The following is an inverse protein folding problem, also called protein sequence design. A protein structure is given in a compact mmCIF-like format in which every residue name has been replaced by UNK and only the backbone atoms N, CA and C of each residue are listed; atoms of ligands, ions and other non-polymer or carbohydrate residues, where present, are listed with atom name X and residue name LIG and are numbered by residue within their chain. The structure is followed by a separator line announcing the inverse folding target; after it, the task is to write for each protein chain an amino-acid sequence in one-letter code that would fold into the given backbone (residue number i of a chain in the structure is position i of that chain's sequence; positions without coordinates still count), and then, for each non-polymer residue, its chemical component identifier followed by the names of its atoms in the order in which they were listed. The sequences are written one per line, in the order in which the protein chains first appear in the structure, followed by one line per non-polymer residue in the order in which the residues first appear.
data_IF_629204345251
#
_entry.id   IF_629204345251
#
_cell.length_a   1.000
_cell.length_b   1.000
_cell.length_c   1.000
_cell.angle_alpha   90.00
_cell.angle_beta   90.00
_cell.angle_gamma   90.00
#
_symmetry.space_group_name_H-M   'P 1'
#
loop_
_entity.id
_entity.type
_entity.pdbx_description
1 polymer ?
#
# COMPACT_ATOMS: atom_id res chain seq x y z
N UNK A 1 -9.41 -22.07 -1.81
CA UNK A 1 -7.95 -21.44 -0.96
C UNK A 1 -8.82 -20.61 0.11
N UNK A 2 -8.60 -19.88 1.24
CA UNK A 2 -9.13 -18.75 1.84
C UNK A 2 -8.44 -17.56 1.56
N UNK A 3 -9.14 -16.57 0.90
CA UNK A 3 -8.92 -14.97 0.64
C UNK A 3 -9.16 -14.73 2.11
N UNK A 4 -7.80 -13.66 2.17
CA UNK A 4 -8.26 -12.69 3.41
C UNK A 4 -8.35 -10.97 2.27
N UNK A 5 -9.11 -10.00 2.59
CA UNK A 5 -9.31 -9.14 1.55
C UNK A 5 -9.27 -7.65 2.64
N UNK A 6 -8.64 -6.63 2.01
CA UNK A 6 -8.38 -5.19 3.00
C UNK A 6 -8.87 -4.82 1.96
N UNK A 7 -10.13 -3.55 2.27
CA UNK A 7 -10.85 -2.58 1.59
C UNK A 7 -11.06 -1.48 2.63
N UNK A 8 -10.88 0.10 1.85
CA UNK A 8 -10.44 1.04 2.91
C UNK A 8 -12.35 0.75 3.85
N UNK A 9 -12.00 1.87 4.70
CA UNK A 9 -14.01 2.10 5.22
C UNK A 9 -13.30 3.75 5.89
N UNK A 10 -14.72 4.52 6.19
CA UNK A 10 -15.18 5.46 6.48
C UNK A 10 -16.15 5.99 7.50
N UNK A 11 -16.00 4.71 7.95
CA UNK A 11 -16.70 5.32 9.64
C UNK A 11 -16.41 3.51 10.25
N UNK A 12 -16.92 4.05 11.64
CA UNK A 12 -16.81 2.80 12.50
C UNK A 12 -15.34 1.98 12.45
N UNK A 13 -13.49 3.01 12.22
CA UNK A 13 -12.80 3.20 12.59
C UNK A 13 -12.09 2.29 13.86
N UNK A 14 -11.78 0.72 13.59
CA UNK A 14 -11.15 0.38 14.96
C UNK A 14 -9.91 0.78 15.61
N UNK A 15 -9.03 0.53 16.44
CA UNK A 15 -7.80 0.81 16.89
C UNK A 15 -7.08 -0.24 17.33
N UNK A 16 -6.41 -0.67 17.26
CA UNK A 16 -5.49 -1.77 17.68
C UNK A 16 -4.40 -0.48 19.11
N UNK A 17 -3.83 -2.20 19.83
CA UNK A 17 -3.23 -2.01 20.92
C UNK A 17 -1.89 -2.85 20.40
N UNK A 18 -0.40 -1.65 20.30
CA UNK A 18 0.43 -2.37 19.79
C UNK A 18 1.95 -2.79 21.12
N UNK A 19 1.91 -3.98 21.41
CA UNK A 19 3.01 -4.43 22.31
C UNK A 19 4.28 -4.67 21.64
N UNK A 20 5.21 -3.40 22.50
CA UNK A 20 6.52 -3.84 22.07
C UNK A 20 7.83 -4.21 23.36
N UNK A 21 8.46 -5.20 23.43
CA UNK A 21 9.05 -5.90 24.37
C UNK A 21 10.52 -5.58 23.94
N UNK A 22 11.53 -5.02 24.70
CA UNK A 22 12.54 -5.14 24.86
C UNK A 22 13.09 -5.26 26.04
N UNK A 23 14.17 -6.43 26.14
CA UNK A 23 14.70 -6.75 26.98
C UNK A 23 14.08 -6.96 28.92
N UNK A 24 13.00 -7.21 28.50
CA UNK A 24 11.90 -7.06 30.31
C UNK A 24 11.39 -6.44 30.15
N UNK A 25 11.30 -5.38 29.21
CA UNK A 25 10.22 -4.36 29.31
C UNK A 25 9.36 -4.35 28.19
N UNK A 26 8.11 -3.66 28.65
CA UNK A 26 7.29 -4.22 27.62
C UNK A 26 6.55 -2.75 27.99
N UNK A 27 6.72 -1.97 26.17
CA UNK A 27 5.89 -0.62 26.29
C UNK A 27 4.50 -1.28 25.41
N UNK A 28 3.75 0.05 25.87
CA UNK A 28 1.71 -0.41 25.33
C UNK A 28 1.64 0.88 24.97
N UNK A 29 1.58 1.40 23.77
CA UNK A 29 0.35 2.41 23.13
C UNK A 29 -0.79 1.86 22.74
N UNK A 30 -2.06 2.46 22.89
CA UNK A 30 -3.07 1.62 23.06
C UNK A 30 -4.49 3.16 22.20
N UNK A 31 -5.30 2.36 21.62
CA UNK A 31 -6.21 3.17 21.19
C UNK A 31 -5.34 3.74 19.29
N UNK A 32 -4.81 3.03 19.20
CA UNK A 32 -3.36 3.31 17.89
C UNK A 32 -4.37 3.33 16.58
N UNK A 33 -4.08 4.17 15.74
CA UNK A 33 -4.51 4.18 14.30
C UNK A 33 -3.21 4.47 13.34
N UNK A 34 -3.29 4.08 12.26
CA UNK A 34 -1.54 4.53 11.27
C UNK A 34 -2.66 4.64 9.91
N UNK A 35 -1.57 4.79 9.01
CA UNK A 35 -1.51 4.44 7.52
C UNK A 35 -0.61 3.35 7.23
N UNK A 36 -0.43 2.77 6.08
CA UNK A 36 0.40 2.17 5.46
C UNK A 36 0.69 2.50 4.02
N UNK A 37 2.07 2.13 3.70
CA UNK A 37 2.28 2.13 2.14
C UNK A 37 2.75 0.98 2.01
N UNK A 38 2.84 0.35 0.61
CA UNK A 38 3.25 -0.76 -0.45
C UNK A 38 4.78 -0.15 -1.68
N UNK A 39 5.58 -0.94 -1.42
CA UNK A 39 6.74 -1.17 -2.28
C UNK A 39 6.99 -2.07 -2.78
N UNK A 40 7.32 -2.10 -4.50
CA UNK A 40 7.87 -3.38 -4.84
C UNK A 40 8.73 -2.50 -5.97
N UNK A 41 9.95 -3.12 -6.14
CA UNK A 41 10.96 -2.56 -6.79
C UNK A 41 11.72 -4.14 -7.56
N UNK A 42 11.69 -3.89 -8.48
CA UNK A 42 12.53 -5.31 -9.05
C UNK A 42 13.96 -5.45 -8.62
N UNK A 43 13.97 -6.78 -8.26
CA UNK A 43 15.37 -7.66 -7.46
C UNK A 43 14.93 -7.53 -6.45
N UNK A 44 13.92 -6.58 -5.45
CA UNK A 44 14.18 -6.51 -4.23
C UNK A 44 13.12 -7.08 -3.76
N UNK A 45 12.20 -7.31 -2.67
CA UNK A 45 11.55 -8.05 -1.80
C UNK A 45 10.43 -7.17 -1.43
N UNK A 46 8.96 -6.89 -1.46
CA UNK A 46 8.37 -6.13 -1.86
C UNK A 46 8.12 -6.11 -0.29
N UNK A 47 7.44 -4.77 0.56
CA UNK A 47 7.30 -4.15 1.83
C UNK A 47 6.27 -3.53 2.20
N UNK A 48 5.45 -3.63 3.15
CA UNK A 48 4.73 -3.21 3.82
C UNK A 48 4.69 -1.93 4.63
N UNK A 49 5.03 -1.19 4.47
CA UNK A 49 5.53 0.01 6.12
C UNK A 49 4.45 0.25 6.62
N UNK A 50 4.25 0.51 7.74
CA UNK A 50 3.21 1.05 8.53
C UNK A 50 3.64 2.04 9.83
N UNK A 51 2.52 3.31 9.65
CA UNK A 51 3.26 4.18 10.53
C UNK A 51 1.85 4.18 11.59
N UNK A 52 2.00 3.87 12.87
CA UNK A 52 1.21 4.34 13.60
C UNK A 52 0.93 5.25 15.02
N UNK A 53 0.20 6.12 15.16
CA UNK A 53 0.11 6.89 16.68
C UNK A 53 -0.89 6.28 17.37
N UNK A 54 -0.70 6.65 18.79
CA UNK A 54 -1.93 6.24 19.62
C UNK A 54 -1.13 6.71 21.36
N UNK A 55 -1.98 6.28 21.88
CA UNK A 55 -2.10 6.65 23.47
C UNK A 55 -1.00 6.21 24.19
N UNK A 56 -0.17 6.80 24.66
CA UNK A 56 1.18 6.25 25.42
C UNK A 56 0.79 5.46 27.11
N UNK A 57 1.30 4.60 27.18
CA UNK A 57 1.45 3.48 28.52
C UNK A 57 2.55 3.80 29.30
N UNK A 58 2.61 4.25 30.65
CA UNK A 58 3.68 3.70 30.96
C UNK A 58 4.70 1.83 31.17
N UNK A 59 5.62 1.66 30.85
CA UNK A 59 6.27 0.48 30.48
C UNK A 59 6.05 -0.21 31.82
N UNK A 60 6.07 -1.22 31.76
CA UNK A 60 5.90 -2.71 32.31
C UNK A 60 6.93 -3.60 32.66
N UNK A 61 8.09 -4.15 33.36
CA UNK A 61 8.48 -5.20 33.63
C UNK A 61 7.23 -6.39 33.35
N UNK A 62 7.85 -7.13 32.32
CA UNK A 62 7.33 -8.00 31.52
C UNK A 62 7.98 -9.31 30.99
N UNK A 63 8.12 -10.54 31.05
CA UNK A 63 8.52 -11.45 30.71
C UNK A 63 8.77 -11.57 29.03
N UNK A 64 9.47 -12.01 28.08
CA UNK A 64 9.06 -11.92 26.65
C UNK A 64 8.47 -12.81 26.84
N UNK A 65 7.47 -12.48 25.48
CA UNK A 65 6.69 -13.86 25.17
C UNK A 65 7.12 -14.87 24.08
N UNK A 66 6.47 -15.87 24.33
CA UNK A 66 7.51 -17.15 23.54
C UNK A 66 6.71 -16.94 22.20
N UNK A 67 7.48 -16.91 20.97
CA UNK A 67 7.41 -16.78 20.02
C UNK A 67 7.28 -18.38 19.12
N UNK A 68 6.51 -17.79 17.75
CA UNK A 68 6.26 -19.31 16.74
C UNK A 68 7.11 -18.48 15.29
N UNK A 69 7.96 -19.15 14.96
CA UNK A 69 7.99 -18.76 13.41
C UNK A 69 7.58 -19.34 12.19
N UNK A 70 7.01 -20.94 12.60
CA UNK A 70 6.95 -21.74 11.88
C UNK A 70 5.94 -21.85 10.69
N UNK A 71 5.46 -20.30 11.07
CA UNK A 71 4.28 -20.10 9.85
C UNK A 71 4.48 -19.28 8.59
N UNK A 72 5.70 -18.79 8.97
CA UNK A 72 6.51 -17.74 8.04
C UNK A 72 6.96 -18.40 6.72
N UNK A 73 6.01 -17.44 5.95
CA UNK A 73 6.49 -18.43 4.55
C UNK A 73 7.30 -17.31 3.76
N UNK A 74 8.33 -18.44 3.34
CA UNK A 74 9.58 -17.42 2.85
C UNK A 74 9.07 -16.40 1.51
N UNK A 75 9.77 -15.19 1.61
CA UNK A 75 9.37 -13.81 0.86
C UNK A 75 9.72 -14.14 -0.49
N UNK A 76 9.35 -13.94 -1.14
CA UNK A 76 9.59 -14.02 -3.06
C UNK A 76 10.22 -12.72 -3.32
N UNK A 77 11.05 -12.81 -4.10
CA UNK A 77 11.79 -11.44 -5.34
C UNK A 77 10.78 -10.62 -5.65
N UNK A 78 10.10 -9.54 -6.31
CA UNK A 78 9.40 -8.86 -7.35
C UNK A 78 10.64 -9.12 -8.55
N UNK A 79 9.81 -9.93 -9.31
CA UNK A 79 10.70 -9.86 -10.60
C UNK A 79 9.80 -10.88 -11.18
N UNK A 80 10.18 -10.64 -12.62
CA UNK A 80 9.27 -11.64 -13.58
C UNK A 80 9.57 -13.20 -13.25
N UNK A 81 8.54 -13.97 -13.55
CA UNK A 81 7.84 -15.41 -13.02
C UNK A 81 7.48 -15.63 -11.51
N UNK A 82 7.59 -14.16 -10.50
CA UNK A 82 7.00 -14.30 -9.32
C UNK A 82 5.72 -13.56 -9.35
N UNK A 83 5.86 -12.33 -10.04
CA UNK A 83 4.71 -11.19 -10.43
C UNK A 83 4.07 -11.64 -11.38
N UNK A 84 2.69 -12.20 -11.52
CA UNK A 84 2.05 -12.79 -12.77
C UNK A 84 1.00 -11.86 -13.50
N UNK A 85 0.84 -10.88 -12.92
CA UNK A 85 0.18 -9.53 -13.60
C UNK A 85 0.20 -8.18 -13.18
N UNK A 86 0.54 -7.36 -14.48
CA UNK A 86 0.65 -6.04 -14.17
C UNK A 86 0.17 -5.24 -15.19
N UNK A 87 -1.28 -4.54 -14.61
CA UNK A 87 -1.91 -3.90 -15.52
C UNK A 87 -2.07 -1.93 -15.27
N UNK A 88 -2.48 -1.09 -16.23
CA UNK A 88 -2.40 0.38 -15.95
C UNK A 88 -2.78 0.71 -16.52
N UNK A 89 -4.28 1.32 -16.40
CA UNK A 89 -5.87 1.79 -17.60
C UNK A 89 -5.40 0.98 -18.64
N UNK A 90 -5.45 -0.75 -18.26
CA UNK A 90 -5.49 -1.63 -19.30
C UNK A 90 -4.52 -1.92 -20.64
N UNK A 91 -3.54 -1.38 -19.91
CA UNK A 91 -1.61 -1.56 -20.03
C UNK A 91 -1.91 -2.68 -19.93
N UNK A 92 -0.81 -3.70 -20.38
CA UNK A 92 0.19 -4.98 -19.81
C UNK A 92 1.74 -4.67 -20.33
N UNK A 93 2.43 -3.70 -19.39
CA UNK A 93 3.88 -2.92 -20.19
C UNK A 93 4.68 -4.21 -19.13
N UNK A 94 6.47 -3.74 -19.56
CA UNK A 94 7.47 -4.18 -18.32
C UNK A 94 7.24 -2.98 -16.68
N UNK A 95 6.97 -3.50 -16.07
CA UNK A 95 6.84 -3.11 -14.83
C UNK A 95 8.32 -3.02 -13.87
N UNK A 96 9.01 -1.98 -13.43
CA UNK A 96 9.88 -1.93 -12.71
C UNK A 96 9.71 -1.19 -11.38
N UNK A 97 9.16 -1.01 -11.06
CA UNK A 97 8.31 -0.18 -9.44
C UNK A 97 6.78 0.20 -9.28
N UNK A 98 6.53 0.46 -8.27
CA UNK A 98 5.28 0.71 -7.77
C UNK A 98 5.39 0.85 -6.63
N UNK A 99 5.10 2.38 -6.14
CA UNK A 99 4.81 2.04 -4.94
C UNK A 99 3.12 3.24 -4.66
N UNK A 100 2.69 2.92 -3.11
CA UNK A 100 1.53 3.41 -3.01
C UNK A 100 1.40 3.31 -1.47
N UNK A 101 0.77 4.84 -0.84
CA UNK A 101 0.62 5.41 -0.05
C UNK A 101 -1.43 5.93 0.06
N UNK A 102 -1.50 4.58 1.32
CA UNK A 102 -3.06 4.96 1.63
C UNK A 102 -3.33 6.74 1.79
N UNK A 103 -2.11 6.68 1.87
CA UNK A 103 -2.88 8.94 2.88
C UNK A 103 -3.42 8.74 3.89
N UNK A 104 -3.69 8.36 4.89
CA UNK A 104 -4.69 8.29 6.22
C UNK A 104 -4.14 9.44 6.97
N UNK A 105 -4.90 10.34 7.19
CA UNK A 105 -4.45 11.70 7.75
C UNK A 105 -4.74 11.31 9.25
N UNK A 106 -3.21 11.28 10.17
CA UNK A 106 -3.85 10.75 11.04
C UNK A 106 -3.38 11.76 12.86
N UNK A 107 -4.29 11.89 13.59
CA UNK A 107 -4.77 13.21 14.28
C UNK A 107 -4.51 12.64 16.06
N UNK A 108 -3.29 13.20 16.46
CA UNK A 108 -3.45 12.80 18.34
C UNK A 108 -4.10 13.80 18.76
N UNK A 109 -5.13 13.92 19.24
CA UNK A 109 -6.22 15.00 19.69
C UNK A 109 -6.37 14.50 21.51
N UNK A 110 -6.26 15.59 22.17
CA UNK A 110 -6.27 15.83 23.84
C UNK A 110 -6.64 17.33 23.94
N UNK A 111 -7.80 16.94 24.57
CA UNK A 111 -9.12 18.38 25.08
C UNK A 111 -8.85 18.25 26.13
N UNK A 112 -8.75 19.31 27.15
CA UNK A 112 -9.28 19.15 28.98
C UNK A 112 -10.66 19.53 28.94
N UNK A 113 -11.03 18.97 29.68
CA UNK A 113 -12.49 18.12 29.68
C UNK A 113 -12.93 17.39 28.85
N UNK A 114 -11.84 16.64 27.81
CA UNK A 114 -12.22 15.26 27.02
C UNK A 114 -11.43 14.03 27.02
N UNK A 115 -11.82 13.46 26.56
CA UNK A 115 -10.96 12.21 26.26
C UNK A 115 -9.49 12.25 25.54
N UNK A 116 -8.78 11.93 25.58
CA UNK A 116 -7.23 11.28 24.35
C UNK A 116 -7.70 10.39 23.86
N UNK A 117 -7.55 10.88 22.45
CA UNK A 117 -7.56 9.93 21.03
C UNK A 117 -7.09 10.01 20.22
N UNK A 118 -6.78 9.35 19.25
CA UNK A 118 -6.60 9.10 17.62
C UNK A 118 -7.50 9.05 16.61
N UNK A 119 -7.58 10.22 16.11
CA UNK A 119 -8.79 10.19 14.73
C UNK A 119 -7.87 9.62 13.69
N UNK A 120 -8.89 9.92 13.01
CA UNK A 120 -8.30 9.65 11.40
C UNK A 120 -9.56 10.41 10.41
N UNK A 121 -8.47 11.74 10.04
CA UNK A 121 -9.35 12.36 9.51
C UNK A 121 -9.53 12.85 8.02
N UNK A 122 -8.84 12.01 7.15
CA UNK A 122 -8.98 12.39 5.99
C UNK A 122 -8.35 10.98 5.58
N UNK A 123 -8.20 10.52 4.34
CA UNK A 123 -7.58 10.02 2.98
C UNK A 123 -8.02 10.08 1.38
N UNK A 124 -6.37 9.92 1.41
CA UNK A 124 -6.01 10.41 -0.16
C UNK A 124 -4.87 10.16 -0.40
N UNK A 125 -5.58 8.69 -1.18
CA UNK A 125 -4.39 7.16 -1.27
C UNK A 125 -3.51 7.71 -2.84
N UNK A 126 -2.30 7.89 -2.83
CA UNK A 126 -1.57 8.00 -3.87
C UNK A 126 -0.51 7.30 -4.23
N UNK A 127 -0.16 7.39 -5.48
CA UNK A 127 1.58 6.57 -5.70
C UNK A 127 2.55 6.85 -6.70
N UNK A 128 3.53 5.92 -7.29
CA UNK A 128 3.53 6.30 -7.93
C UNK A 128 4.47 4.51 -8.96
N UNK A 129 4.03 4.74 -10.37
CA UNK A 129 4.62 3.22 -11.42
C UNK A 129 5.71 3.58 -12.21
N UNK A 130 6.62 2.67 -12.42
CA UNK A 130 8.14 3.44 -13.21
C UNK A 130 7.66 2.16 -14.30
N UNK A 131 7.44 2.25 -15.64
CA UNK A 131 7.36 1.15 -16.60
C UNK A 131 8.33 1.58 -17.39
N UNK A 132 9.17 0.98 -18.51
CA UNK A 132 9.83 0.90 -19.68
C UNK A 132 8.88 1.47 -20.42
N UNK A 133 9.24 2.63 -21.26
CA UNK A 133 8.41 3.39 -22.28
C UNK A 133 8.04 2.90 -22.92
N UNK A 134 6.19 2.42 -23.62
CA UNK A 134 5.69 1.98 -24.34
C UNK A 134 6.00 3.13 -25.95
N UNK A 135 5.58 2.33 -26.96
CA UNK A 135 5.50 3.17 -28.17
C UNK A 135 4.01 4.22 -28.18
N UNK A 136 3.93 4.83 -28.36
CA UNK A 136 2.39 5.74 -28.14
C UNK A 136 1.79 5.31 -29.16
N UNK A 137 1.69 4.46 -30.33
CA UNK A 137 0.49 3.88 -30.95
C UNK A 137 0.12 2.59 -29.73
N UNK A 138 0.80 2.03 -28.66
CA UNK A 138 0.53 0.99 -28.38
C UNK A 138 -0.42 1.59 -27.18
N UNK A 139 0.26 2.54 -26.48
CA UNK A 139 -0.19 3.50 -25.10
C UNK A 139 0.14 4.68 -25.10
N UNK A 140 -0.67 5.66 -24.78
CA UNK A 140 -0.37 7.06 -24.72
C UNK A 140 -0.46 7.53 -23.31
N UNK A 141 0.23 7.39 -22.54
CA UNK A 141 0.24 8.00 -21.19
C UNK A 141 0.31 9.58 -20.58
N UNK A 142 0.78 10.50 -22.01
CA UNK A 142 0.71 11.74 -22.02
C UNK A 142 -0.79 12.16 -22.09
N UNK A 143 -1.34 11.45 -23.26
CA UNK A 143 -2.72 11.99 -23.45
C UNK A 143 -3.46 11.72 -23.03
N UNK A 144 -3.62 10.25 -22.24
CA UNK A 144 -4.28 10.36 -20.86
C UNK A 144 -4.06 10.74 -19.75
N UNK A 145 -2.66 11.86 -19.41
CA UNK A 145 -2.40 12.45 -17.95
C UNK A 145 -3.45 13.67 -18.37
N UNK A 146 -3.86 14.01 -19.29
CA UNK A 146 -4.31 15.36 -19.98
C UNK A 146 -5.84 15.47 -19.98
N UNK A 147 -6.22 14.43 -19.87
CA UNK A 147 -8.16 14.05 -19.84
C UNK A 147 -8.44 13.57 -18.56
N UNK A 148 -9.29 14.22 -17.83
CA UNK A 148 -9.57 14.35 -16.38
C UNK A 148 -11.37 12.95 -16.66
N UNK A 149 -10.92 11.85 -17.34
CA UNK A 149 -11.69 11.52 -17.76
C UNK A 149 -11.52 9.98 -18.53
N UNK A 150 -9.86 9.94 -18.31
CA UNK A 150 -9.10 8.54 -18.80
C UNK A 150 -8.52 7.44 -17.54
N UNK A 151 -9.71 7.88 -16.67
CA UNK A 151 -9.71 6.68 -15.19
C UNK A 151 -9.58 5.54 -15.64
N UNK A 152 -8.70 4.64 -14.98
CA UNK A 152 -8.71 3.31 -15.18
C UNK A 152 -7.78 2.51 -14.34
N UNK A 153 -7.87 1.02 -14.49
CA UNK A 153 -7.66 -0.01 -13.57
C UNK A 153 -6.05 0.23 -13.48
N UNK A 154 -5.60 -0.25 -12.04
CA UNK A 154 -4.57 -0.67 -11.63
C UNK A 154 -4.35 -2.19 -10.81
N UNK A 155 -3.79 -2.83 -11.54
CA UNK A 155 -3.71 -4.09 -10.87
C UNK A 155 -2.05 -4.65 -10.70
N UNK A 156 -1.64 -5.03 -9.50
CA UNK A 156 -0.90 -6.33 -9.36
C UNK A 156 -0.58 -7.08 -8.74
N UNK A 157 -0.52 -8.31 -9.01
CA UNK A 157 -0.24 -9.64 -8.53
C UNK A 157 0.89 -10.23 -8.74
N UNK A 158 1.39 -10.33 -7.11
CA UNK A 158 2.85 -11.23 -6.69
C UNK A 158 2.49 -12.44 -5.96
N UNK A 159 3.21 -13.23 -6.09
CA UNK A 159 3.02 -14.71 -5.92
C UNK A 159 2.37 -15.69 -6.92
N UNK A 160 2.79 -16.92 -6.67
CA UNK A 160 2.05 -17.80 -7.77
C UNK A 160 1.42 -18.92 -7.48
N UNK A 161 1.72 -19.41 -5.68
CA UNK A 161 0.81 -20.39 -4.82
C UNK A 161 0.25 -19.93 -3.99
N UNK A 162 -0.99 -20.48 -3.87
CA UNK A 162 -1.81 -20.37 -2.87
C UNK A 162 -1.12 -20.17 -1.29
N UNK A 163 -1.61 -19.25 -0.28
CA UNK A 163 -0.80 -18.82 0.82
C UNK A 163 0.06 -17.79 0.49
N UNK A 164 0.70 -17.46 -0.71
CA UNK A 164 1.78 -16.39 -0.73
C UNK A 164 1.59 -15.57 -2.45
N UNK A 165 -0.08 -15.47 -1.78
CA UNK A 165 -0.11 -14.53 -2.99
C UNK A 165 -0.65 -12.98 -2.58
N UNK A 166 -0.02 -12.10 -2.97
CA UNK A 166 -0.53 -10.71 -3.15
C UNK A 166 -0.53 -10.05 -4.06
N UNK A 167 -2.30 -9.76 -3.92
CA UNK A 167 -2.96 -8.80 -4.98
C UNK A 167 -3.44 -7.48 -4.72
N UNK A 168 -3.01 -6.45 -5.10
CA UNK A 168 -3.16 -4.83 -5.23
C UNK A 168 -4.21 -4.83 -6.53
N UNK A 169 -5.11 -3.91 -6.26
CA UNK A 169 -6.31 -3.57 -7.38
C UNK A 169 -6.45 -2.51 -7.06
N UNK A 170 -6.86 -1.45 -7.65
CA UNK A 170 -7.77 -0.59 -8.41
C UNK A 170 -8.44 -0.20 -9.12
N UNK A 171 -9.79 -0.07 -9.00
CA UNK A 171 -10.88 0.05 -9.98
C UNK A 171 -10.86 1.28 -11.06
N UNK A 172 -9.74 2.16 -10.28
CA UNK A 172 -10.68 3.58 -10.77
C UNK A 172 -8.23 4.57 -10.33
N UNK A 173 -7.56 4.99 -11.10
CA UNK A 173 -6.67 5.56 -10.94
C UNK A 173 -6.69 6.78 -11.80
N UNK A 174 -6.47 8.13 -11.07
CA UNK A 174 -6.30 9.38 -11.97
C UNK A 174 -4.65 9.43 -12.03
N UNK A 175 -4.21 9.40 -13.45
CA UNK A 175 -2.44 9.34 -13.61
C UNK A 175 -2.15 11.17 -13.74
N UNK A 176 -0.96 11.52 -13.12
CA UNK A 176 -0.61 12.74 -12.76
C UNK A 176 0.37 13.15 -14.43
N UNK A 177 1.31 13.91 -14.12
CA UNK A 177 2.03 14.44 -14.81
C UNK A 177 3.50 13.59 -15.31
N UNK A 178 2.97 12.79 -16.35
CA UNK A 178 4.38 11.86 -16.62
C UNK A 178 5.74 11.98 -17.23
N UNK A 179 6.70 11.98 -16.48
CA UNK A 179 7.88 12.27 -16.78
C UNK A 179 9.27 11.03 -17.41
N UNK A 180 9.64 11.18 -17.99
CA UNK A 180 10.93 10.38 -18.46
C UNK A 180 11.85 10.13 -17.67
N UNK A 181 12.28 8.85 -17.59
CA UNK A 181 13.34 8.41 -16.41
C UNK A 181 14.50 7.52 -17.55
N UNK A 182 14.96 7.33 -16.73
CA UNK A 182 15.99 6.15 -17.66
C UNK A 182 16.61 5.00 -16.49
N UNK A 183 16.48 3.98 -17.26
CA UNK A 183 17.60 2.81 -16.14
C UNK A 183 18.32 1.82 -17.13
N UNK A 184 19.06 1.41 -16.97
CA UNK A 184 20.34 1.03 -17.80
C UNK A 184 20.44 0.90 -19.45
N UNK A 185 20.12 2.66 -19.37
CA UNK A 185 19.87 2.61 -21.02
C UNK A 185 19.30 2.72 -21.71
N UNK A 186 17.54 2.24 -20.76
CA UNK A 186 16.47 2.15 -21.18
C UNK A 186 15.56 3.29 -21.05
N UNK A 187 14.88 3.86 -21.94
CA UNK A 187 13.67 4.60 -21.55
C UNK A 187 12.55 4.13 -20.85
N UNK A 188 12.36 4.92 -19.60
CA UNK A 188 11.24 4.40 -18.32
C UNK A 188 10.22 5.75 -18.43
N UNK A 189 9.07 5.68 -17.98
CA UNK A 189 8.24 6.48 -18.02
C UNK A 189 8.12 6.19 -16.30
N UNK A 190 8.05 7.49 -15.65
CA UNK A 190 7.42 7.99 -14.15
C UNK A 190 6.19 8.37 -14.33
N UNK A 191 5.12 8.00 -13.88
CA UNK A 191 3.58 7.85 -13.66
C UNK A 191 3.51 7.97 -12.39
N UNK A 192 3.40 9.32 -11.59
CA UNK A 192 2.58 9.70 -10.44
C UNK A 192 1.03 9.25 -10.54
N UNK A 193 0.09 8.69 -9.45
CA UNK A 193 -1.67 8.40 -9.78
C UNK A 193 -1.76 9.00 -8.30
N UNK A 194 -3.20 8.57 -8.35
CA UNK A 194 -4.16 9.17 -7.45
C UNK A 194 -5.17 7.92 -7.76
N UNK A 195 -5.61 7.31 -6.34
CA UNK A 195 -6.28 5.98 -6.49
C UNK A 195 -8.13 6.92 -6.40
N UNK A 196 -9.14 6.72 -7.33
CA UNK A 196 -10.08 7.20 -7.30
C UNK A 196 -11.08 6.59 -6.71
N UNK A 197 -11.92 6.79 -6.05
CA UNK A 197 -13.36 5.80 -5.54
C UNK A 197 -14.32 6.30 -7.11
N UNK A 198 -15.21 4.88 -7.02
CA UNK A 198 -16.37 4.44 -8.03
C UNK A 198 -17.43 5.28 -7.43
N UNK A 199 -17.16 4.09 -5.57
CA UNK A 199 -18.43 4.71 -4.78
C UNK A 199 -17.85 4.78 -3.63
N UNK A 200 -18.34 4.62 -2.29
CA UNK A 200 -17.49 4.96 -0.99
C UNK A 200 -16.42 3.26 -0.78
N UNK A 201 -15.26 4.24 -0.53
CA UNK A 201 -14.63 2.97 -0.42
C UNK A 201 -14.37 1.89 -1.00
N UNK A 202 -14.04 2.19 -2.14
CA UNK A 202 -14.17 1.23 -3.22
C UNK A 202 -12.44 1.47 -4.06
N UNK A 203 -11.72 2.14 -3.83
CA UNK A 203 -10.85 2.98 -4.30
C UNK A 203 -9.36 2.00 -4.34
N UNK A 204 -9.31 1.10 -3.65
CA UNK A 204 -8.01 0.07 -3.58
C UNK A 204 -9.02 -0.90 -2.88
N UNK A 205 -8.20 -2.36 -3.11
CA UNK A 205 -8.66 -3.75 -2.60
C UNK A 205 -6.97 -4.18 -2.42
N UNK A 206 -6.47 -4.86 -1.26
CA UNK A 206 -5.56 -5.66 -1.13
C UNK A 206 -6.06 -6.92 -0.33
N UNK A 207 -5.59 -8.33 -1.56
CA UNK A 207 -5.85 -9.44 -1.48
C UNK A 207 -4.87 -10.34 -1.14
N UNK A 208 -4.96 -10.99 0.12
CA UNK A 208 -3.88 -12.40 0.16
C UNK A 208 -4.33 -13.42 0.11
N UNK A 209 -4.39 -14.56 -0.64
CA UNK A 209 -4.46 -15.66 -0.86
C UNK A 209 -3.59 -16.91 -0.72
#
# INVERSE_FOLDING_TARGET
GTSVTYEPISANFSSVTIHYNVDGVRHIVTGCRGTFSLSAAVGEIPSIDFTFTGIYNAPTDTALPAVTYGNQATPLIFKNGNTSSFQLLSFAGALMNFSMDVGNEIVYRELVGGTKEVLLTDRAANGSITIEAPALSSKDFFAAALTDTSLGNFTVTHGGTAGNIVRFTSTKVDIGDVAYGEADGVTMLEIPYTLVPTSANDEMSLVFT
#
